data_IF_468535224464
#
_entry.id   IF_468535224464
#
_cell.length_a   1.000
_cell.length_b   1.000
_cell.length_c   1.000
_cell.angle_alpha   90.00
_cell.angle_beta   90.00
_cell.angle_gamma   90.00
#
_symmetry.space_group_name_H-M   'P 1'
#
loop_
_entity.id
_entity.type
_entity.pdbx_description
1 polymer ?
#
# COMPACT_ATOMS: atom_id res chain seq x y z
N UNK A 1 21.83 5.61 -33.52
CA UNK A 1 20.95 5.52 -33.55
C UNK A 1 20.23 4.54 -32.86
N UNK A 2 19.51 5.21 -31.77
CA UNK A 2 19.05 4.34 -30.44
C UNK A 2 17.82 3.71 -30.52
N UNK A 3 17.53 2.34 -30.93
CA UNK A 3 16.46 1.74 -31.53
C UNK A 3 15.24 2.04 -29.96
N UNK A 4 13.95 2.57 -30.29
CA UNK A 4 13.26 3.27 -29.44
C UNK A 4 12.15 1.67 -29.33
N UNK A 5 11.92 0.51 -28.45
CA UNK A 5 11.45 -0.39 -28.35
C UNK A 5 9.87 0.36 -28.00
N UNK A 6 9.03 -0.49 -29.18
CA UNK A 6 7.61 -0.66 -29.91
C UNK A 6 6.73 -1.10 -28.61
N UNK A 7 5.77 -0.81 -27.93
CA UNK A 7 4.81 -1.35 -26.41
C UNK A 7 4.29 -2.47 -27.20
N UNK A 8 4.29 -3.88 -27.32
CA UNK A 8 3.39 -4.46 -27.32
C UNK A 8 4.47 -5.50 -26.00
N UNK A 9 4.42 -5.44 -24.78
CA UNK A 9 4.34 -6.43 -23.71
C UNK A 9 2.52 -6.58 -23.72
N UNK A 10 1.71 -7.88 -23.89
CA UNK A 10 1.09 -7.92 -23.46
C UNK A 10 1.00 -7.89 -22.07
N UNK A 11 0.26 -7.26 -20.90
CA UNK A 11 -0.32 -7.51 -19.90
C UNK A 11 0.02 -9.13 -19.07
N UNK A 12 0.60 -9.37 -18.65
CA UNK A 12 0.07 -10.33 -17.96
C UNK A 12 -1.13 -10.36 -16.76
N UNK A 13 -2.22 -10.66 -17.94
CA UNK A 13 -3.59 -10.66 -17.33
C UNK A 13 -4.21 -12.14 -16.47
N UNK A 14 -4.60 -11.77 -15.58
CA UNK A 14 -4.83 -12.88 -14.78
C UNK A 14 -3.92 -13.82 -13.90
N UNK A 15 -2.82 -13.01 -13.52
CA UNK A 15 -1.10 -13.32 -13.36
C UNK A 15 -1.11 -13.02 -11.64
N UNK A 16 -0.48 -14.35 -11.01
CA UNK A 16 0.00 -13.46 -9.69
C UNK A 16 1.42 -13.19 -10.21
N UNK A 17 2.19 -11.86 -9.67
CA UNK A 17 3.45 -11.86 -9.87
C UNK A 17 4.05 -12.14 -8.81
N UNK A 18 4.72 -12.72 -8.39
CA UNK A 18 6.11 -12.97 -6.99
C UNK A 18 7.14 -11.96 -7.03
N UNK A 19 7.29 -11.11 -6.54
CA UNK A 19 8.61 -10.47 -6.42
C UNK A 19 8.14 -9.07 -5.19
N UNK A 20 9.34 -8.09 -5.33
CA UNK A 20 9.09 -6.63 -4.54
C UNK A 20 8.02 -6.22 -5.44
N UNK A 21 6.87 -5.17 -4.86
CA UNK A 21 5.68 -4.45 -6.03
C UNK A 21 6.37 -3.00 -6.75
N UNK A 22 7.61 -2.65 -6.36
CA UNK A 22 7.74 -1.41 -6.99
C UNK A 22 8.78 -2.26 -8.23
N UNK A 23 9.32 -3.42 -7.65
CA UNK A 23 10.11 -3.63 -9.10
C UNK A 23 9.24 -4.48 -10.14
N UNK A 24 7.89 -5.03 -9.85
CA UNK A 24 7.01 -5.83 -10.71
C UNK A 24 6.45 -4.47 -11.30
N UNK A 25 5.60 -3.82 -10.63
CA UNK A 25 5.71 -2.86 -11.11
C UNK A 25 5.85 -1.82 -12.19
N UNK A 26 7.16 -1.60 -11.91
CA UNK A 26 8.12 -1.11 -13.01
C UNK A 26 8.72 -1.76 -14.21
N UNK A 27 7.59 -3.23 -14.66
CA UNK A 27 8.33 -3.99 -15.47
C UNK A 27 6.85 -3.91 -16.12
N UNK A 28 5.73 -2.98 -16.06
CA UNK A 28 4.45 -3.27 -16.79
C UNK A 28 4.42 -1.91 -17.36
N UNK A 29 4.20 -1.66 -17.96
CA UNK A 29 3.63 -0.40 -19.30
C UNK A 29 2.86 0.84 -18.60
N UNK A 30 3.55 1.97 -18.43
CA UNK A 30 2.45 3.14 -18.49
C UNK A 30 1.41 2.92 -18.66
N UNK A 31 0.35 3.98 -18.41
CA UNK A 31 -0.72 3.78 -18.70
C UNK A 31 -1.44 2.68 -19.12
N UNK A 32 -1.40 1.55 -18.16
CA UNK A 32 -2.02 0.16 -18.83
C UNK A 32 -2.70 -0.21 -17.74
N UNK A 33 -3.34 0.42 -16.67
CA UNK A 33 -4.45 -0.31 -15.58
C UNK A 33 -5.72 0.68 -14.73
N UNK A 34 -6.47 -0.11 -15.04
CA UNK A 34 -7.51 1.17 -15.06
C UNK A 34 -7.95 0.83 -13.62
N UNK A 35 -7.36 0.12 -12.73
CA UNK A 35 -7.73 0.71 -10.80
C UNK A 35 -6.32 -0.26 -10.37
N UNK A 36 -5.88 0.48 -8.98
CA UNK A 36 -5.22 -0.08 -8.03
C UNK A 36 -5.81 -0.20 -6.89
N UNK A 37 -5.97 -1.48 -6.47
CA UNK A 37 -6.16 -1.51 -4.90
C UNK A 37 -5.11 -2.04 -3.85
N UNK A 38 -4.60 -1.16 -3.08
CA UNK A 38 -3.20 -1.31 -2.76
C UNK A 38 -3.33 -1.18 -0.82
N UNK A 39 -3.38 -2.36 -0.01
CA UNK A 39 -2.96 -2.69 1.53
C UNK A 39 -2.38 -2.49 2.02
N UNK A 40 -1.33 -1.68 2.02
CA UNK A 40 0.27 -1.51 2.55
C UNK A 40 0.51 -1.66 4.03
N UNK A 41 1.86 -2.00 4.48
CA UNK A 41 2.56 -1.66 5.99
C UNK A 41 1.92 -1.06 6.00
N UNK A 42 1.42 -1.30 7.50
CA UNK A 42 1.03 0.05 8.27
C UNK A 42 1.57 0.73 9.54
N UNK A 43 2.83 -0.02 9.60
CA UNK A 43 3.59 -0.10 10.58
C UNK A 43 3.23 0.24 11.95
N UNK A 44 2.75 -1.02 12.37
CA UNK A 44 1.81 -0.86 13.73
C UNK A 44 3.01 -0.13 15.06
N UNK A 45 4.14 -0.33 14.83
CA UNK A 45 4.81 0.39 16.11
C UNK A 45 4.25 -0.74 17.15
N UNK A 46 4.27 -2.25 17.26
CA UNK A 46 3.34 -2.99 18.43
C UNK A 46 4.69 -3.05 19.84
N UNK A 47 4.58 -2.28 20.22
CA UNK A 47 5.76 -2.33 21.65
C UNK A 47 4.91 -3.77 22.77
N UNK A 48 5.92 -5.02 22.57
CA UNK A 48 5.88 -5.51 23.60
C UNK A 48 4.18 -6.69 23.09
N UNK A 49 4.00 -7.69 24.40
CA UNK A 49 2.99 -8.81 24.08
C UNK A 49 1.61 -7.42 24.17
N UNK A 50 0.75 -8.07 23.31
CA UNK A 50 -0.57 -7.83 23.55
C UNK A 50 -1.40 -8.65 24.42
N UNK A 51 -2.08 -8.44 24.95
CA UNK A 51 -3.09 -9.22 26.24
C UNK A 51 -4.67 -8.89 25.58
N UNK A 52 -5.26 -10.53 25.38
CA UNK A 52 -6.61 -9.92 26.01
C UNK A 52 -6.92 -9.89 27.31
N UNK A 53 -8.44 -9.35 27.31
CA UNK A 53 -8.94 -9.45 28.73
C UNK A 53 -9.36 -10.50 29.79
N UNK A 54 -9.14 -12.02 29.06
CA UNK A 54 -8.90 -12.86 29.72
C UNK A 54 -6.92 -13.16 30.13
N UNK A 55 -6.65 -12.63 29.93
CA UNK A 55 -5.10 -12.67 30.00
C UNK A 55 -3.99 -13.66 29.14
N UNK A 56 -5.08 -14.08 27.73
CA UNK A 56 -4.25 -14.83 26.95
C UNK A 56 -3.73 -14.43 25.77
N UNK A 57 -2.49 -14.41 25.52
CA UNK A 57 -2.02 -13.46 24.66
C UNK A 57 -2.39 -13.55 23.03
N UNK A 58 -1.95 -12.57 22.95
CA UNK A 58 -2.77 -12.00 20.86
C UNK A 58 -1.71 -12.28 20.08
N UNK A 59 -1.99 -12.90 19.52
CA UNK A 59 -0.97 -12.97 17.95
C UNK A 59 -0.94 -12.08 16.90
N UNK A 60 -0.23 -10.83 17.58
CA UNK A 60 -0.67 -9.23 17.12
C UNK A 60 0.70 -9.71 15.66
N UNK A 61 0.14 -8.44 14.55
CA UNK A 61 1.20 -8.44 13.62
C UNK A 61 2.56 -8.35 13.64
N UNK A 62 3.90 -8.84 14.18
CA UNK A 62 4.48 -8.93 14.66
C UNK A 62 5.68 -9.18 13.28
N UNK A 63 5.48 -9.40 11.96
CA UNK A 63 6.32 -9.59 10.75
C UNK A 63 6.58 -8.58 10.09
N UNK A 64 8.15 -9.03 9.98
CA UNK A 64 9.16 -8.09 9.67
C UNK A 64 8.68 -6.82 8.46
N UNK A 65 7.74 -7.50 7.34
CA UNK A 65 7.42 -6.94 6.48
C UNK A 65 6.54 -5.83 7.34
N UNK A 66 6.24 -5.80 8.18
CA UNK A 66 5.25 -4.41 8.80
C UNK A 66 6.39 -3.64 9.90
N UNK A 67 7.91 -3.58 9.74
CA UNK A 67 8.75 -3.07 10.66
C UNK A 67 9.51 -2.15 9.67
N UNK A 68 8.82 -1.19 8.89
CA UNK A 68 9.77 -0.20 8.16
C UNK A 68 10.41 0.53 8.76
N UNK A 69 10.84 0.45 10.18
CA UNK A 69 11.52 1.59 10.75
C UNK A 69 10.89 2.96 10.76
N UNK A 70 11.81 3.26 10.88
CA UNK A 70 11.21 5.13 11.00
C UNK A 70 10.32 5.98 10.26
N UNK A 71 9.52 6.48 10.72
CA UNK A 71 8.66 7.39 9.57
C UNK A 71 9.41 7.56 8.56
N UNK A 72 10.31 8.41 8.53
CA UNK A 72 10.86 9.03 7.48
C UNK A 72 10.93 7.51 6.42
N UNK A 73 11.60 6.61 6.56
CA UNK A 73 11.69 5.23 6.16
C UNK A 73 10.25 4.61 5.43
N UNK A 74 9.43 4.65 6.79
CA UNK A 74 7.61 4.56 5.91
C UNK A 74 7.59 5.23 4.54
N UNK A 75 7.75 6.86 5.02
CA UNK A 75 7.63 7.54 3.67
C UNK A 75 8.08 7.33 2.65
N UNK A 76 9.34 7.02 2.80
CA UNK A 76 9.89 6.94 1.34
C UNK A 76 9.73 5.39 0.59
N UNK A 77 9.42 4.27 1.40
CA UNK A 77 8.82 3.25 0.85
C UNK A 77 7.15 3.65 -0.08
N UNK A 78 6.50 4.31 1.02
CA UNK A 78 5.40 4.81 0.62
C UNK A 78 5.16 5.47 -0.49
N UNK A 79 5.99 6.56 -1.12
CA UNK A 79 6.71 7.34 -2.26
C UNK A 79 6.85 6.36 -3.26
N UNK A 80 7.71 5.94 -2.86
CA UNK A 80 8.06 4.61 -4.06
C UNK A 80 7.34 3.85 -4.53
N UNK A 81 6.56 2.96 -3.97
CA UNK A 81 5.01 2.47 -4.64
C UNK A 81 4.19 3.56 -4.95
N UNK A 82 3.75 4.51 -4.32
CA UNK A 82 3.01 5.37 -5.36
C UNK A 82 3.01 6.28 -6.15
N UNK A 83 4.39 5.97 -6.84
CA UNK A 83 5.13 6.93 -8.02
C UNK A 83 4.85 5.68 -9.03
N UNK A 84 5.40 4.49 -8.97
CA UNK A 84 5.11 3.68 -9.42
C UNK A 84 3.91 3.19 -9.95
N UNK A 85 2.63 3.10 -8.96
CA UNK A 85 1.21 2.88 -8.72
C UNK A 85 1.05 4.23 -9.69
N UNK A 86 1.20 5.06 -9.52
CA UNK A 86 0.54 6.82 -10.36
C UNK A 86 1.37 6.48 -11.99
N UNK A 87 2.37 5.75 -11.95
CA UNK A 87 3.16 5.53 -13.70
C UNK A 87 1.86 4.53 -14.50
N UNK A 88 1.48 3.19 -13.59
CA UNK A 88 0.79 2.32 -14.56
C UNK A 88 -0.17 2.81 -14.53
N UNK A 89 -1.22 3.79 -13.44
CA UNK A 89 -2.71 4.32 -13.87
C UNK A 89 -2.57 4.81 -15.40
N UNK A 90 -3.92 4.12 -15.71
CA UNK A 90 -4.29 5.31 -17.16
C UNK A 90 -4.36 6.85 -16.26
N UNK A 91 -4.59 7.74 -17.22
CA UNK A 91 -5.14 9.49 -17.00
C UNK A 91 -6.82 9.04 -16.22
N UNK A 92 -7.39 8.25 -16.54
CA UNK A 92 -8.61 7.93 -16.14
C UNK A 92 -8.58 6.77 -15.21
N UNK A 93 -7.90 6.19 -14.87
CA UNK A 93 -7.67 5.52 -13.49
C UNK A 93 -7.59 5.88 -12.00
N UNK A 94 -8.31 4.89 -11.34
CA UNK A 94 -8.44 5.17 -10.00
C UNK A 94 -7.70 4.08 -9.05
N UNK A 95 -7.20 5.02 -7.97
CA UNK A 95 -6.81 4.19 -6.78
C UNK A 95 -7.14 4.44 -5.56
N UNK A 96 -7.29 2.85 -4.98
CA UNK A 96 -8.05 2.46 -3.60
C UNK A 96 -6.72 2.34 -2.80
N UNK A 97 -6.52 2.66 -1.91
CA UNK A 97 -5.42 2.78 -0.64
C UNK A 97 -6.49 2.47 0.65
N UNK A 98 -5.84 1.02 1.66
CA UNK A 98 -6.79 1.36 2.61
C UNK A 98 -5.38 1.08 4.20
N UNK A 99 -6.00 1.79 5.19
CA UNK A 99 -5.48 2.08 6.38
C UNK A 99 -5.65 2.20 7.51
N UNK A 100 -5.23 2.31 8.84
CA UNK A 100 -5.40 2.44 10.30
C UNK A 100 -4.93 4.38 10.33
N UNK A 101 -5.71 4.51 11.87
CA UNK A 101 -4.84 5.89 11.66
C UNK A 101 -3.76 5.42 12.18
N UNK A 102 -2.78 5.10 12.01
CA UNK A 102 -1.36 4.45 12.02
C UNK A 102 -0.44 5.38 10.72
N UNK A 103 -1.25 5.12 9.81
CA UNK A 103 -0.83 5.36 8.51
C UNK A 103 -1.50 6.12 7.42
N UNK A 104 -2.84 6.19 7.55
CA UNK A 104 -3.66 6.63 6.70
C UNK A 104 -3.75 8.33 6.28
N UNK A 105 -3.58 8.86 7.82
CA UNK A 105 -3.18 10.32 7.66
C UNK A 105 -1.77 11.05 6.62
N UNK A 106 -0.63 10.17 7.09
CA UNK A 106 0.54 10.00 6.14
C UNK A 106 0.14 9.97 4.97
N UNK A 107 -0.33 8.78 4.43
CA UNK A 107 -0.37 8.16 3.39
C UNK A 107 -1.50 9.40 2.29
N UNK A 108 -2.55 9.91 3.22
CA UNK A 108 -3.29 10.90 2.66
C UNK A 108 -2.88 12.40 2.24
N UNK A 109 -1.60 12.91 3.13
CA UNK A 109 -1.14 13.73 2.71
C UNK A 109 -0.33 13.90 1.69
N UNK A 110 0.72 12.46 1.59
CA UNK A 110 1.43 12.18 0.39
C UNK A 110 0.59 12.41 -1.12
N UNK A 111 -0.10 11.46 -1.22
CA UNK A 111 -1.11 11.52 -2.53
C UNK A 111 -1.30 12.67 -2.66
N UNK A 112 -2.26 13.63 -1.79
CA UNK A 112 -2.29 14.90 -2.16
C UNK A 112 -0.47 15.84 -2.95
N UNK A 113 0.12 15.43 -2.14
CA UNK A 113 1.22 16.06 -2.20
C UNK A 113 1.91 15.64 -4.03
N UNK A 114 1.43 14.44 -4.49
CA UNK A 114 1.74 13.81 -5.08
C UNK A 114 0.35 13.97 -6.65
N UNK A 115 0.04 14.84 -6.57
CA UNK A 115 -1.26 15.39 -7.59
C UNK A 115 -2.26 14.18 -7.90
N UNK A 116 -2.76 13.28 -6.58
CA UNK A 116 -4.04 12.88 -6.65
C UNK A 116 -4.91 13.34 -5.89
N UNK A 117 -6.16 13.27 -6.77
CA UNK A 117 -7.09 14.06 -5.82
C UNK A 117 -8.65 13.08 -5.32
N UNK A 118 -8.14 13.29 -4.32
CA UNK A 118 -8.98 12.29 -3.41
C UNK A 118 -10.55 12.55 -3.47
N UNK A 119 -11.21 11.78 -4.34
CA UNK A 119 -12.84 11.62 -4.62
C UNK A 119 -13.37 11.42 -2.89
N UNK A 120 -13.06 10.44 -2.11
CA UNK A 120 -13.66 9.85 -1.11
C UNK A 120 -12.75 10.08 -0.18
N UNK A 121 -13.07 9.38 1.17
CA UNK A 121 -12.60 8.36 2.60
C UNK A 121 -13.74 7.88 2.50
N UNK A 122 -13.55 6.22 2.65
CA UNK A 122 -14.77 5.48 3.12
C UNK A 122 -14.38 4.42 4.57
N UNK A 123 -15.57 4.62 5.34
CA UNK A 123 -14.92 4.12 6.64
C UNK A 123 -15.09 2.37 6.75
N UNK A 124 -14.34 1.47 6.42
CA UNK A 124 -14.62 0.20 7.10
C UNK A 124 -14.83 -0.12 7.98
N UNK A 125 -16.33 -0.33 8.77
CA UNK A 125 -17.07 -0.63 9.73
C UNK A 125 -16.83 -1.85 10.29
N UNK A 126 -15.74 -2.42 11.27
CA UNK A 126 -16.02 -3.76 11.64
C UNK A 126 -16.68 -4.30 11.90
N UNK A 127 -17.15 -5.29 12.11
CA UNK A 127 -18.60 -5.59 13.20
C UNK A 127 -18.12 -6.29 14.49
N UNK A 128 -17.08 -6.78 14.36
CA UNK A 128 -16.39 -7.59 15.77
C UNK A 128 -15.08 -7.40 15.44
N UNK A 129 -14.59 -6.80 15.97
CA UNK A 129 -13.28 -5.79 16.02
C UNK A 129 -12.75 -6.74 17.46
N UNK A 130 -11.05 -6.74 17.36
CA UNK A 130 -10.40 -7.98 18.23
C UNK A 130 -10.42 -6.73 19.87
N UNK A 131 -10.75 -6.96 20.72
CA UNK A 131 -10.62 -6.25 21.94
C UNK A 131 -9.28 -7.05 22.89
N UNK A 132 -8.11 -5.45 22.76
CA UNK A 132 -7.47 -6.06 23.64
C UNK A 132 -7.28 -5.26 25.17
N UNK A 133 -6.85 -5.69 25.98
CA UNK A 133 -6.65 -5.04 26.94
C UNK A 133 -4.91 -4.47 27.12
N UNK A 134 -5.18 -2.63 27.56
CA UNK A 134 -4.20 -2.09 27.89
C UNK A 134 -3.74 -2.46 29.40
#
# INVERSE_FOLDING_TARGET
MTQRLTPSSALPLDTILIGDCIAEMARLPDNSVDLVFADPPYNLQLNGELHRPDNSRVDGVDAEWDKLGDFAAHDRFTKAWLTEARRVLKDDGTLWVIGSYHNIFRLGAMLQDMGFWILNDVVWRKSNPCRISG
#
